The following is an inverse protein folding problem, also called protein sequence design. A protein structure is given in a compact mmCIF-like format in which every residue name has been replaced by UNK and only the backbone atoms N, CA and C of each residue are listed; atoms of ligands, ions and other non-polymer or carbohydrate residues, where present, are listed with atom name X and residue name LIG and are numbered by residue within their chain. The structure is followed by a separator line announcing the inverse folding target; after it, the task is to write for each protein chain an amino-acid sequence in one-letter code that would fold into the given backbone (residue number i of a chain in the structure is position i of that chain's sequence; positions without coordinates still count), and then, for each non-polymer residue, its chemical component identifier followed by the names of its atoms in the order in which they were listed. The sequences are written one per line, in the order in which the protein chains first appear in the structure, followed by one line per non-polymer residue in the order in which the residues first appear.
data_IF_335029336974
#
_entry.id   IF_335029336974
#
_cell.length_a   1.000
_cell.length_b   1.000
_cell.length_c   1.000
_cell.angle_alpha   90.00
_cell.angle_beta   90.00
_cell.angle_gamma   90.00
#
_symmetry.space_group_name_H-M   'P 1'
#
loop_
_entity.id
_entity.type
_entity.pdbx_description
1 polymer ?
#
# COMPACT_ATOMS: atom_id res chain seq x y z
N UNK A 1 -17.24 -13.10 2.34
CA UNK A 1 -15.96 -12.98 1.58
C UNK A 1 -14.66 -13.41 2.34
N UNK A 2 -13.86 -13.80 2.34
CA UNK A 2 -12.40 -14.58 2.98
C UNK A 2 -11.60 -13.21 2.88
N UNK A 3 -10.69 -13.16 3.71
CA UNK A 3 -9.83 -11.77 3.77
C UNK A 3 -8.96 -11.91 2.65
N UNK A 4 -8.25 -13.44 2.10
CA UNK A 4 -7.28 -13.28 0.83
C UNK A 4 -8.47 -12.32 -0.86
N UNK A 5 -10.04 -13.05 -0.51
CA UNK A 5 -10.58 -12.59 -1.49
C UNK A 5 -10.86 -11.02 -1.47
N UNK A 6 -10.98 -10.47 -0.59
CA UNK A 6 -11.00 -9.07 -0.19
C UNK A 6 -9.73 -8.23 -0.54
N UNK A 7 -8.77 -8.78 -0.13
CA UNK A 7 -7.28 -8.31 -0.31
C UNK A 7 -7.24 -8.11 -2.25
N UNK A 8 -7.64 -9.50 -2.83
CA UNK A 8 -7.36 -9.20 -4.35
C UNK A 8 -8.42 -8.61 -4.77
N UNK A 9 -9.82 -8.30 -4.36
CA UNK A 9 -10.33 -7.19 -5.24
C UNK A 9 -9.97 -5.75 -4.88
N UNK A 10 -9.37 -5.62 -3.78
CA UNK A 10 -8.96 -4.23 -3.52
C UNK A 10 -8.07 -4.35 -4.17
N UNK A 11 -6.87 -5.37 -4.72
CA UNK A 11 -5.74 -5.13 -5.37
C UNK A 11 -6.55 -4.50 -6.90
N UNK A 12 -7.50 -5.32 -7.47
CA UNK A 12 -8.06 -5.14 -8.64
C UNK A 12 -8.45 -3.91 -8.84
N UNK A 13 -9.14 -3.35 -7.90
CA UNK A 13 -9.81 -2.06 -7.84
C UNK A 13 -9.15 -1.04 -7.87
N UNK A 14 -7.50 -1.33 -7.85
CA UNK A 14 -6.20 -0.31 -7.33
C UNK A 14 -7.11 0.56 -6.31
N UNK A 15 -7.71 -0.04 -5.39
CA UNK A 15 -7.34 0.38 -4.33
C UNK A 15 -6.42 0.53 -3.12
N UNK A 16 -5.33 0.62 -3.47
CA UNK A 16 -4.33 0.68 -2.71
C UNK A 16 -4.56 0.84 -1.11
N UNK A 17 -5.20 1.90 -0.69
CA UNK A 17 -5.71 2.50 0.30
C UNK A 17 -6.34 0.86 1.48
N UNK A 18 -7.07 0.29 0.75
CA UNK A 18 -7.96 -0.93 1.23
C UNK A 18 -7.02 -2.23 0.83
N UNK A 19 -6.41 -2.32 0.18
CA UNK A 19 -4.95 -3.15 0.19
C UNK A 19 -4.09 -3.45 1.23
N UNK A 20 -3.60 -2.10 1.80
CA UNK A 20 -2.81 -1.92 2.59
C UNK A 20 -3.26 -2.25 4.09
N UNK A 21 -4.56 -1.34 4.53
CA UNK A 21 -5.26 -2.28 5.39
C UNK A 21 -5.82 -3.72 5.63
N UNK A 22 -5.95 -4.44 4.89
CA UNK A 22 -6.10 -5.83 4.55
C UNK A 22 -4.75 -6.17 5.04
N UNK A 23 -3.52 -5.90 4.60
CA UNK A 23 -2.33 -6.48 4.93
C UNK A 23 -1.88 -5.86 6.42
N UNK A 24 -2.13 -5.04 7.14
CA UNK A 24 -1.81 -4.80 8.12
C UNK A 24 -2.71 -5.19 9.20
N UNK A 25 -3.93 -5.75 8.95
CA UNK A 25 -5.03 -6.54 9.49
C UNK A 25 -4.62 -8.31 9.34
N UNK A 26 -3.71 -8.43 8.25
CA UNK A 26 -3.37 -10.03 7.95
C UNK A 26 -3.66 -10.72 9.08
N UNK A 27 -4.86 -11.73 8.62
CA UNK A 27 -5.13 -12.79 9.86
C UNK A 27 -4.42 -13.80 10.19
N UNK A 28 -3.37 -14.41 9.27
CA UNK A 28 -2.88 -15.37 8.78
C UNK A 28 -1.62 -15.30 9.99
N UNK A 29 -1.32 -13.97 10.34
CA UNK A 29 -0.36 -13.80 11.81
C UNK A 29 -0.74 -13.82 12.97
N UNK A 30 -1.83 -14.03 12.94
CA UNK A 30 -2.56 -14.80 14.49
C UNK A 30 -3.26 -15.47 14.31
N UNK A 31 -3.38 -15.84 13.47
CA UNK A 31 -4.27 -17.32 14.03
C UNK A 31 -3.55 -18.71 12.94
N UNK A 32 -2.43 -17.81 12.31
CA UNK A 32 -1.88 -19.29 11.15
C UNK A 32 -3.03 -19.43 10.43
N UNK A 33 -2.22 -20.20 9.24
CA UNK A 33 -2.68 -21.09 8.09
C UNK A 33 -2.40 -22.25 7.68
N UNK A 34 -3.20 -23.17 7.05
CA UNK A 34 -2.75 -24.82 7.10
C UNK A 34 -2.81 -24.89 6.03
N UNK A 35 -4.02 -24.44 5.30
CA UNK A 35 -4.47 -24.03 4.03
C UNK A 35 -3.08 -23.50 3.11
N UNK A 36 -2.17 -24.05 2.19
CA UNK A 36 -1.08 -23.95 1.24
C UNK A 36 -1.68 -23.08 0.34
N UNK A 37 -2.43 -23.52 -0.84
CA UNK A 37 -2.84 -22.64 -1.57
C UNK A 37 -3.41 -21.20 -1.20
N UNK A 38 -4.33 -20.95 0.03
CA UNK A 38 -4.31 -19.86 0.92
C UNK A 38 -3.11 -19.21 1.43
N UNK A 39 -2.25 -19.25 1.61
CA UNK A 39 -1.08 -19.24 1.83
C UNK A 39 0.00 -18.54 0.43
N UNK A 40 -0.17 -19.73 -0.47
CA UNK A 40 0.08 -19.12 -2.16
C UNK A 40 0.07 -17.77 -2.28
N UNK A 41 -1.40 -17.75 -2.60
CA UNK A 41 -2.32 -16.94 -2.92
C UNK A 41 -1.77 -15.37 -2.17
N UNK A 42 -2.23 -15.78 -0.93
CA UNK A 42 -2.11 -14.62 0.20
C UNK A 42 -0.38 -14.40 0.24
N UNK A 43 0.43 -15.04 -0.22
CA UNK A 43 2.03 -14.68 -0.40
C UNK A 43 1.96 -13.40 -2.10
N UNK A 44 1.76 -14.14 -2.72
CA UNK A 44 1.63 -13.48 -4.08
C UNK A 44 0.46 -12.04 -4.35
N UNK A 45 0.00 -12.04 -3.56
CA UNK A 45 -0.68 -10.72 -3.15
C UNK A 45 -0.58 -9.50 -1.95
N UNK A 46 0.23 -10.27 -0.89
CA UNK A 46 1.35 -9.32 -0.12
C UNK A 46 2.34 -8.59 -0.80
N UNK A 47 3.46 -9.31 -2.29
CA UNK A 47 3.92 -9.48 -2.94
C UNK A 47 3.48 -8.02 -3.74
N UNK A 48 2.67 -8.63 -4.60
CA UNK A 48 1.87 -7.24 -5.49
C UNK A 48 1.45 -5.87 -4.77
N UNK A 49 1.15 -5.95 -3.37
CA UNK A 49 0.66 -4.98 -2.20
C UNK A 49 2.52 -4.24 -2.18
N UNK A 50 3.69 -4.99 -1.39
CA UNK A 50 4.50 -4.24 -1.44
C UNK A 50 4.95 -3.58 -2.70
N UNK A 51 4.98 -3.82 -3.82
CA UNK A 51 5.51 -3.18 -5.21
C UNK A 51 4.98 -2.03 -5.34
N UNK A 52 3.44 -2.35 -5.10
CA UNK A 52 2.62 -0.58 -5.18
C UNK A 52 3.07 0.32 -3.69
N UNK A 53 3.56 0.14 -2.73
CA UNK A 53 3.57 1.06 -2.12
C UNK A 53 4.73 1.55 -2.18
N UNK A 54 5.54 0.78 -3.05
CA UNK A 54 7.08 1.37 -3.17
C UNK A 54 6.93 2.02 -3.83
N UNK A 55 6.09 2.42 -5.12
CA UNK A 55 5.72 3.00 -6.20
C UNK A 55 5.13 4.26 -5.39
N UNK A 56 3.63 4.33 -4.83
CA UNK A 56 3.41 5.13 -3.98
C UNK A 56 4.61 5.73 -3.12
N UNK A 57 5.02 5.06 -2.54
CA UNK A 57 6.54 5.88 -1.74
C UNK A 57 7.06 6.64 -2.68
N UNK A 58 7.78 6.46 -4.00
CA UNK A 58 8.53 7.27 -4.40
C UNK A 58 7.71 8.32 -4.90
N UNK A 59 6.36 8.13 -5.61
CA UNK A 59 5.51 9.55 -5.89
C UNK A 59 5.26 10.53 -4.76
N UNK A 60 5.21 10.20 -3.69
CA UNK A 60 5.15 10.94 -2.40
C UNK A 60 6.40 11.35 -2.31
N UNK A 61 7.83 10.98 -2.19
CA UNK A 61 9.19 11.81 -2.35
C UNK A 61 9.31 12.43 -3.38
N UNK A 62 8.65 12.61 -4.72
CA UNK A 62 8.38 13.58 -5.68
C UNK A 62 7.63 15.14 -5.62
N UNK A 63 6.47 14.30 -4.78
CA UNK A 63 5.46 15.74 -4.45
C UNK A 63 6.08 16.41 -3.23
N UNK A 64 6.77 15.52 -2.13
CA UNK A 64 7.19 16.41 -0.92
C UNK A 64 8.54 17.18 -1.49
N UNK A 65 9.26 16.80 -2.72
CA UNK A 65 10.25 18.02 -3.01
C UNK A 65 9.81 19.60 -4.09
N UNK A 66 8.52 19.10 -4.45
CA UNK A 66 7.70 19.98 -5.22
C UNK A 66 7.17 21.17 -3.95
N UNK A 67 6.69 20.18 -2.86
CA UNK A 67 6.18 21.04 -2.25
C UNK A 67 6.84 21.98 -1.31
N UNK A 68 8.52 21.00 -0.88
CA UNK A 68 9.64 21.78 -0.31
C UNK A 68 10.18 23.12 -1.28
N UNK A 69 9.89 23.32 -2.62
CA UNK A 69 10.21 24.38 -3.64
C UNK A 69 9.11 25.39 -3.62
N UNK A 70 7.55 25.57 -3.55
CA UNK A 70 6.84 26.23 -3.30
C UNK A 70 7.12 26.79 -2.35
N UNK A 71 7.31 26.42 -1.07
CA UNK A 71 7.20 26.71 0.18
C UNK A 71 8.46 27.54 0.17
N UNK A 72 9.78 27.22 -0.26
CA UNK A 72 10.80 28.16 -0.21
C UNK A 72 10.37 29.29 -1.11
N UNK A 73 9.63 29.09 -2.10
CA UNK A 73 9.57 30.71 -3.08
C UNK A 73 8.39 31.30 -2.42
N UNK A 74 7.24 30.86 -1.95
CA UNK A 74 6.65 31.24 -0.63
C UNK A 74 7.45 32.26 0.30
N UNK A 75 8.38 31.81 1.09
CA UNK A 75 9.23 32.88 1.66
C UNK A 75 9.89 33.25 1.56
N UNK A 76 10.32 33.52 0.41
CA UNK A 76 11.16 34.62 -0.31
C UNK A 76 10.63 35.72 -1.00
N UNK A 77 8.86 35.35 -1.23
CA UNK A 77 8.21 36.44 -1.90
C UNK A 77 7.67 37.32 -0.89
N UNK A 78 7.57 36.62 0.53
CA UNK A 78 7.35 38.30 2.13
C UNK A 78 7.92 39.03 1.92
N UNK A 79 9.16 38.62 1.57
CA UNK A 79 10.15 39.67 1.84
C UNK A 79 10.55 40.81 0.51
#
# INVERSE_FOLDING_TARGET
MNWVDELKIALLENNTQKAFKLVEECPLLKEGCSDLPTLETAKALISTTIERLQEEQQTLGVQMRQLKVAQRFLEISTD
#
